data_IF_138030098620
#
_entry.id   IF_138030098620
#
_cell.length_a   1.000
_cell.length_b   1.000
_cell.length_c   1.000
_cell.angle_alpha   90.00
_cell.angle_beta   90.00
_cell.angle_gamma   90.00
#
_symmetry.space_group_name_H-M   'P 1'
#
loop_
_entity.id
_entity.type
_entity.pdbx_description
1 polymer ?
#
# COMPACT_ATOMS: atom_id res chain seq x y z
N UNK A 1 16.91 16.33 8.94
CA UNK A 1 15.40 15.91 9.35
C UNK A 1 15.24 15.00 7.74
N UNK A 2 14.66 13.93 7.65
CA UNK A 2 14.04 13.34 6.58
C UNK A 2 13.12 14.16 5.85
N UNK A 3 13.16 14.25 4.51
CA UNK A 3 12.28 14.73 3.95
C UNK A 3 10.87 14.08 3.54
N UNK A 4 9.60 14.58 2.95
CA UNK A 4 8.78 13.44 3.00
C UNK A 4 7.77 14.02 2.02
N UNK A 5 7.49 13.47 0.66
CA UNK A 5 6.58 13.92 -0.13
C UNK A 5 5.54 12.57 -0.18
N UNK A 6 4.20 12.58 -0.36
CA UNK A 6 3.36 11.66 -0.63
C UNK A 6 2.72 12.57 -1.62
N UNK A 7 2.80 11.45 -2.72
CA UNK A 7 2.12 11.08 -4.29
C UNK A 7 0.63 10.28 -4.19
N UNK A 8 0.17 11.31 -5.22
CA UNK A 8 -1.19 10.30 -5.17
C UNK A 8 -1.87 11.30 -6.70
N UNK A 9 -1.89 9.50 -7.63
CA UNK A 9 -2.77 9.81 -8.70
C UNK A 9 -4.29 9.70 -7.93
N UNK A 10 -4.59 10.92 -8.89
CA UNK A 10 -6.01 11.09 -8.67
C UNK A 10 -7.00 10.97 -9.51
N UNK A 11 -8.32 10.14 -9.91
CA UNK A 11 -9.25 11.06 -10.51
C UNK A 11 -10.70 11.37 -10.15
N UNK A 12 -10.64 11.93 -9.16
CA UNK A 12 -11.70 12.45 -8.28
C UNK A 12 -11.55 13.01 -7.05
N UNK A 13 -11.61 14.53 -7.30
CA UNK A 13 -11.56 15.99 -5.67
C UNK A 13 -12.03 15.79 -4.67
N UNK A 14 -13.65 15.17 -5.02
CA UNK A 14 -14.27 14.66 -3.67
C UNK A 14 -13.45 13.51 -2.96
N UNK A 15 -13.15 12.57 -3.53
CA UNK A 15 -12.80 11.26 -2.58
C UNK A 15 -11.44 12.13 -2.45
N UNK A 16 -10.48 12.75 -2.80
CA UNK A 16 -9.07 12.80 -2.60
C UNK A 16 -9.43 13.88 -1.12
N UNK A 17 -10.44 15.07 -1.12
CA UNK A 17 -10.45 16.20 -0.35
C UNK A 17 -11.17 15.31 0.84
N UNK A 18 -11.92 14.38 0.50
CA UNK A 18 -12.81 13.73 1.86
C UNK A 18 -12.08 12.48 2.88
N UNK A 19 -10.65 12.29 2.08
CA UNK A 19 -9.71 11.16 2.38
C UNK A 19 -8.19 11.93 2.86
N UNK A 20 -7.25 11.81 1.87
CA UNK A 20 -6.03 11.85 1.91
C UNK A 20 -5.75 13.20 2.36
N UNK A 21 -6.27 14.31 1.44
CA UNK A 21 -5.72 15.76 1.79
C UNK A 21 -6.44 15.78 3.09
N UNK A 22 -7.21 15.45 3.88
CA UNK A 22 -7.72 15.61 5.80
C UNK A 22 -6.26 15.01 6.35
N UNK A 23 -5.32 13.96 5.98
CA UNK A 23 -4.26 13.92 6.66
C UNK A 23 -3.57 14.65 7.50
N UNK A 24 -3.48 14.69 8.74
CA UNK A 24 -2.80 16.16 9.73
C UNK A 24 -1.81 16.80 9.44
N UNK A 25 -0.94 15.38 8.71
CA UNK A 25 0.62 15.73 8.36
C UNK A 25 0.88 17.04 6.91
N UNK A 26 -0.40 17.16 6.16
CA UNK A 26 -0.24 17.96 5.50
C UNK A 26 -0.58 19.76 5.89
N UNK A 27 -1.17 19.85 6.76
CA UNK A 27 -1.74 21.20 7.71
C UNK A 27 -0.94 21.52 8.31
N UNK A 28 -0.07 20.58 8.86
CA UNK A 28 1.29 20.57 10.00
C UNK A 28 2.78 21.01 9.25
N UNK A 29 2.23 20.93 8.19
CA UNK A 29 3.39 21.06 6.86
C UNK A 29 4.88 19.94 6.97
N UNK A 30 4.41 19.13 7.70
CA UNK A 30 5.37 17.95 7.96
C UNK A 30 5.42 16.69 6.67
N UNK A 31 4.87 17.16 5.55
CA UNK A 31 5.07 16.30 4.22
C UNK A 31 3.95 17.12 3.42
N UNK A 32 4.53 16.87 2.03
CA UNK A 32 4.29 17.62 0.78
C UNK A 32 3.25 16.38 0.35
N UNK A 33 2.25 17.09 -0.36
CA UNK A 33 1.57 16.55 -1.06
C UNK A 33 1.31 17.25 -2.35
N UNK A 34 1.62 15.38 -3.39
CA UNK A 34 2.22 16.00 -4.69
C UNK A 34 0.65 15.13 -5.62
N UNK A 35 0.10 15.70 -6.31
CA UNK A 35 -1.15 15.34 -6.78
C UNK A 35 -1.01 14.80 -8.70
N UNK A 36 -0.65 13.74 -9.08
CA UNK A 36 -1.07 13.54 -10.87
C UNK A 36 -2.49 13.30 -10.96
N UNK A 37 -2.39 13.80 -12.29
CA UNK A 37 -3.66 14.08 -13.00
C UNK A 37 -3.25 13.14 -14.34
N UNK A 38 -4.60 12.58 -14.76
CA UNK A 38 -4.58 12.17 -16.25
C UNK A 38 -3.51 11.63 -16.75
N UNK A 39 -2.65 10.59 -15.46
CA UNK A 39 -1.81 9.62 -16.20
C UNK A 39 -2.71 8.37 -17.03
N UNK A 40 -1.87 7.90 -18.04
CA UNK A 40 -2.52 6.54 -18.72
C UNK A 40 -2.52 5.30 -17.69
N UNK A 41 -1.20 5.26 -16.60
CA UNK A 41 -1.04 4.55 -15.88
C UNK A 41 -0.08 4.47 -14.50
N UNK A 42 -0.46 3.94 -13.34
CA UNK A 42 -0.37 3.92 -12.07
C UNK A 42 1.58 4.35 -12.38
N UNK A 43 2.20 3.74 -13.00
CA UNK A 43 3.83 3.47 -13.05
C UNK A 43 4.10 4.56 -13.32
N UNK A 44 3.68 5.35 -14.50
CA UNK A 44 3.50 6.58 -15.61
C UNK A 44 3.32 8.25 -14.72
N UNK A 45 2.43 7.57 -13.66
CA UNK A 45 1.97 8.59 -12.58
C UNK A 45 2.84 8.68 -11.63
N UNK A 46 3.33 7.80 -11.24
CA UNK A 46 4.26 7.69 -9.99
C UNK A 46 6.01 7.98 -10.51
N UNK A 47 6.07 7.87 -11.75
CA UNK A 47 7.40 8.10 -12.18
C UNK A 47 7.32 9.67 -12.25
N UNK A 48 6.30 10.81 -12.77
CA UNK A 48 6.43 11.47 -12.71
C UNK A 48 6.41 12.46 -11.64
N UNK A 49 5.88 11.73 -10.08
CA UNK A 49 5.99 12.79 -9.27
C UNK A 49 7.10 12.23 -8.37
N UNK A 50 8.27 11.22 -8.32
CA UNK A 50 9.48 10.55 -8.65
C UNK A 50 10.20 11.89 -8.81
N UNK A 51 10.20 12.53 -10.17
CA UNK A 51 10.94 13.45 -11.11
C UNK A 51 10.63 14.82 -10.30
N UNK A 52 9.34 15.06 -9.82
CA UNK A 52 8.87 16.69 -9.67
C UNK A 52 9.31 16.46 -8.14
N UNK A 53 9.73 15.49 -7.08
CA UNK A 53 10.49 16.09 -5.94
C UNK A 53 11.78 15.55 -5.92
N UNK A 54 12.75 15.76 -4.77
CA UNK A 54 13.83 16.09 -4.06
C UNK A 54 14.02 15.46 -2.73
N UNK A 55 12.95 14.41 -2.39
CA UNK A 55 12.61 14.14 -1.01
C UNK A 55 13.20 13.08 -0.89
N UNK A 56 13.59 12.54 0.82
CA UNK A 56 14.44 11.74 0.67
C UNK A 56 13.37 10.10 0.84
N UNK A 57 11.98 10.63 1.08
CA UNK A 57 11.19 9.61 1.28
C UNK A 57 10.17 9.96 0.10
N UNK A 58 9.15 8.81 -0.39
CA UNK A 58 8.25 8.95 -1.05
C UNK A 58 7.50 7.80 -1.05
N UNK A 59 6.00 8.73 -0.57
CA UNK A 59 4.96 7.77 -0.20
C UNK A 59 4.06 7.98 -1.55
N UNK A 60 3.43 6.82 -2.27
CA UNK A 60 2.59 6.51 -2.85
C UNK A 60 1.39 5.95 -2.55
N UNK A 61 0.43 6.63 -2.44
CA UNK A 61 -0.75 6.69 -1.46
C UNK A 61 -2.20 6.78 -2.86
N UNK A 62 -3.11 5.96 -2.04
CA UNK A 62 -4.36 5.96 -2.93
C UNK A 62 -5.38 7.14 -2.44
N UNK A 63 -5.98 7.94 -3.30
CA UNK A 63 -6.65 8.92 -2.71
C UNK A 63 -7.90 8.60 -1.96
N UNK A 64 -8.28 7.32 -1.73
CA UNK A 64 -9.24 7.47 -0.62
C UNK A 64 -8.61 6.61 0.80
N UNK A 65 -7.22 6.68 0.91
CA UNK A 65 -6.80 6.45 1.94
C UNK A 65 -6.54 7.72 2.63
N UNK A 66 -6.44 7.37 4.08
CA UNK A 66 -6.35 8.43 5.41
C UNK A 66 -5.15 7.66 6.09
N UNK A 67 -4.31 8.60 6.72
CA UNK A 67 -2.94 8.58 7.14
C UNK A 67 -3.49 9.51 8.70
N UNK A 68 -3.53 9.05 9.87
CA UNK A 68 -4.04 9.49 10.96
C UNK A 68 -2.58 10.41 11.25
N UNK A 69 -3.16 11.38 12.52
CA UNK A 69 -2.11 12.32 13.40
C UNK A 69 -0.78 11.38 13.87
N UNK A 70 0.22 11.76 13.52
CA UNK A 70 1.35 11.29 14.15
C UNK A 70 2.04 10.59 13.00
N UNK A 71 1.28 9.72 12.19
CA UNK A 71 1.69 8.88 11.03
C UNK A 71 2.99 8.59 10.46
N UNK A 72 3.51 10.13 10.04
CA UNK A 72 4.72 10.06 9.53
C UNK A 72 5.51 10.41 10.54
N UNK A 73 5.55 10.02 12.25
CA UNK A 73 6.68 10.02 13.11
C UNK A 73 6.38 8.82 13.11
N UNK A 74 5.83 7.76 13.18
CA UNK A 74 5.59 6.49 13.67
C UNK A 74 6.13 6.12 12.15
N UNK A 75 6.36 6.36 10.99
CA UNK A 75 6.59 6.00 9.47
C UNK A 75 8.31 6.37 9.37
N UNK A 76 8.76 7.69 10.64
CA UNK A 76 10.12 7.62 10.49
C UNK A 76 10.76 6.43 11.75
N UNK A 77 9.74 6.16 13.15
CA UNK A 77 10.06 4.93 13.46
C UNK A 77 10.49 3.50 12.97
N UNK A 78 9.40 3.20 11.71
CA UNK A 78 9.48 1.87 11.14
C UNK A 78 10.31 1.84 10.57
N UNK A 79 10.71 3.07 9.27
CA UNK A 79 11.77 2.92 8.81
C UNK A 79 13.41 2.86 9.26
N UNK A 80 13.50 3.68 10.40
CA UNK A 80 14.90 3.28 11.79
C UNK A 80 14.78 1.88 11.82
N UNK A 81 13.79 1.14 12.35
CA UNK A 81 13.67 -0.38 12.13
C UNK A 81 14.21 -0.98 11.23
N UNK A 82 13.91 -0.36 10.57
CA UNK A 82 14.08 -1.57 9.19
C UNK A 82 15.00 -0.85 8.60
N UNK A 83 15.95 0.42 8.62
CA UNK A 83 17.47 0.23 8.19
C UNK A 83 18.42 -0.12 9.50
N UNK A 84 18.03 -0.33 10.34
CA UNK A 84 19.04 -1.30 11.47
C UNK A 84 19.07 -2.62 11.13
N UNK A 85 17.34 -3.41 10.47
CA UNK A 85 17.55 -4.95 10.23
C UNK A 85 18.54 -4.78 8.92
N UNK A 86 18.27 -4.35 8.09
CA UNK A 86 18.59 -4.24 6.53
C UNK A 86 19.01 -2.98 5.90
N UNK A 87 19.81 -2.50 6.01
CA UNK A 87 20.54 -1.44 5.08
C UNK A 87 20.30 -1.46 3.33
N UNK A 88 20.12 -2.39 2.69
CA UNK A 88 19.44 -2.57 1.48
C UNK A 88 18.15 -2.81 1.39
N UNK A 89 16.88 -1.66 2.58
CA UNK A 89 15.59 -2.09 2.12
C UNK A 89 15.52 -0.74 1.23
N UNK A 90 14.84 -0.96 0.36
CA UNK A 90 14.15 -0.09 -0.90
C UNK A 90 13.17 0.38 -0.40
N UNK A 91 11.75 -0.36 0.03
CA UNK A 91 10.40 -0.03 -0.03
C UNK A 91 9.95 -0.34 1.55
N UNK A 92 9.01 -0.25 2.00
CA UNK A 92 8.19 -0.01 2.80
C UNK A 92 6.46 -0.23 2.84
N UNK A 93 6.18 -0.46 3.26
CA UNK A 93 4.53 -0.79 3.37
C UNK A 93 3.34 -0.67 4.14
N UNK A 94 2.18 0.07 4.22
CA UNK A 94 1.21 -0.80 5.27
C UNK A 94 0.61 -1.71 5.10
N UNK A 95 0.56 -2.26 4.17
CA UNK A 95 0.03 -3.80 3.69
C UNK A 95 0.48 -4.94 2.66
N UNK A 96 1.09 -5.40 3.22
CA UNK A 96 1.82 -6.88 2.02
C UNK A 96 1.46 -8.17 2.36
N UNK A 97 2.14 -9.13 1.05
CA UNK A 97 2.19 -10.46 1.95
C UNK A 97 3.97 -10.78 1.43
N UNK A 98 4.08 -11.39 3.24
CA UNK A 98 5.50 -12.06 3.83
C UNK A 98 5.63 -13.00 2.63
N UNK A 99 6.72 -13.21 3.25
CA UNK A 99 7.64 -14.65 1.74
C UNK A 99 6.72 -16.05 1.79
N UNK A 100 6.46 -15.97 3.41
CA UNK A 100 5.31 -17.07 3.59
C UNK A 100 3.61 -16.75 3.44
N UNK A 101 3.68 -16.21 2.53
CA UNK A 101 2.10 -15.66 2.13
C UNK A 101 1.27 -15.19 2.98
N UNK A 102 1.91 -14.71 4.37
CA UNK A 102 0.82 -14.04 5.07
C UNK A 102 0.54 -12.80 4.57
N UNK A 103 -0.46 -12.15 5.10
CA UNK A 103 -0.67 -10.78 4.91
C UNK A 103 -0.31 -10.27 6.45
N UNK A 104 0.34 -9.02 5.60
CA UNK A 104 1.11 -8.01 6.93
C UNK A 104 0.78 -7.03 6.75
N UNK A 105 -0.10 -6.75 7.81
CA UNK A 105 -0.58 -5.34 8.26
C UNK A 105 0.14 -4.66 9.47
N UNK A 106 -1.14 -3.32 10.01
CA UNK A 106 -2.66 -3.43 9.84
C UNK A 106 -3.13 -2.40 9.21
N UNK A 107 -4.29 -2.64 8.61
CA UNK A 107 -5.06 -1.31 7.62
C UNK A 107 -6.84 -1.80 7.64
N UNK A 108 -7.28 -0.88 7.88
CA UNK A 108 -9.01 -0.78 7.68
C UNK A 108 -8.84 -0.37 6.38
N UNK A 109 -9.60 -1.34 6.08
CA UNK A 109 -10.66 -1.70 4.79
C UNK A 109 -12.46 -1.26 5.21
N UNK A 110 -12.64 0.02 4.60
CA UNK A 110 -14.04 0.05 4.48
C UNK A 110 -15.09 -0.88 4.01
N UNK A 111 -14.70 -1.27 2.64
CA UNK A 111 -15.06 -2.01 1.66
C UNK A 111 -15.28 -3.99 2.51
N UNK A 112 -14.32 -4.19 3.33
CA UNK A 112 -14.37 -5.28 3.83
C UNK A 112 -15.09 -4.73 5.33
N UNK A 113 -15.22 -3.97 6.01
CA UNK A 113 -15.34 -3.00 7.38
C UNK A 113 -14.79 -4.33 8.49
N UNK A 114 -13.20 -4.28 8.01
CA UNK A 114 -12.11 -5.09 8.70
C UNK A 114 -11.22 -3.89 9.29
N UNK A 115 -10.20 -4.24 10.51
CA UNK A 115 -8.54 -4.49 9.87
C UNK A 115 -8.28 -5.53 9.07
N UNK A 116 -7.39 -5.65 8.04
CA UNK A 116 -6.74 -6.49 7.66
C UNK A 116 -5.25 -6.38 8.18
N UNK A 117 -4.78 -7.84 7.96
CA UNK A 117 -3.46 -8.01 8.12
C UNK A 117 -2.91 -8.48 9.60
N UNK A 118 -1.96 -9.09 9.47
CA UNK A 118 -1.22 -9.44 10.68
C UNK A 118 -0.11 -8.53 11.66
N UNK A 119 0.14 -7.48 12.84
CA UNK A 119 0.70 -6.87 13.02
C UNK A 119 2.06 -7.40 13.70
N UNK A 120 3.13 -7.05 12.63
CA UNK A 120 4.21 -8.05 13.11
C UNK A 120 5.02 -7.34 13.90
N UNK A 121 5.55 -7.95 14.97
CA UNK A 121 6.53 -7.48 16.02
C UNK A 121 7.98 -6.57 14.97
N UNK A 122 8.17 -6.67 14.44
CA UNK A 122 9.71 -6.01 13.70
C UNK A 122 9.14 -6.33 11.80
N UNK A 123 9.81 -5.45 11.25
CA UNK A 123 9.47 -5.01 9.82
C UNK A 123 9.57 -6.11 9.28
N UNK A 124 8.81 -7.20 8.45
CA UNK A 124 8.44 -8.11 7.79
C UNK A 124 8.87 -8.29 6.25
N UNK A 125 9.97 -8.58 6.09
CA UNK A 125 9.99 -8.91 4.25
C UNK A 125 8.97 -9.28 3.45
N UNK A 126 8.42 -8.59 2.45
CA UNK A 126 7.49 -8.83 1.53
C UNK A 126 7.57 -9.45 0.40
N UNK A 127 7.24 -9.88 -0.96
CA UNK A 127 7.18 -10.42 -2.29
C UNK A 127 6.16 -9.60 -2.64
N UNK A 128 5.25 -8.59 -2.01
CA UNK A 128 4.74 -7.75 -2.87
C UNK A 128 3.37 -6.57 -2.13
N UNK A 129 3.15 -5.64 -2.36
CA UNK A 129 2.49 -4.61 -1.54
C UNK A 129 0.68 -4.83 -1.86
N UNK A 130 0.05 -4.39 -1.73
CA UNK A 130 -0.85 -3.54 -2.12
C UNK A 130 -0.44 -2.34 -2.63
N UNK A 131 -1.61 -1.77 -3.42
CA UNK A 131 -1.10 -0.55 -4.04
C UNK A 131 -1.83 0.88 -2.95
N UNK A 132 -2.44 0.53 -2.15
CA UNK A 132 -3.16 1.38 -1.42
C UNK A 132 -2.34 2.58 -0.44
N UNK A 133 -1.01 2.02 -0.07
CA UNK A 133 0.31 2.37 -0.09
C UNK A 133 1.34 1.88 -0.27
N UNK A 134 2.55 2.89 -0.60
CA UNK A 134 3.51 2.20 -0.79
C UNK A 134 4.81 3.32 -0.50
N UNK A 135 5.95 2.90 0.63
CA UNK A 135 7.32 3.69 0.60
C UNK A 135 7.97 3.26 -0.14
N UNK A 136 8.68 4.66 -0.52
CA UNK A 136 10.24 4.64 -1.42
C UNK A 136 10.95 5.19 -0.69
N UNK A 137 12.16 4.44 -0.62
CA UNK A 137 13.60 5.25 -0.21
C UNK A 137 13.97 5.58 -1.69
N UNK A 138 14.57 7.29 -2.09
CA UNK A 138 14.60 7.58 -3.28
C UNK A 138 15.87 7.15 -3.25
N UNK A 139 16.90 7.09 -2.51
CA UNK A 139 18.30 6.89 -2.66
C UNK A 139 18.45 4.67 -3.17
N UNK A 140 17.46 4.09 -3.20
CA UNK A 140 17.21 2.70 -3.76
C UNK A 140 17.49 3.17 -5.57
N UNK A 141 17.17 4.24 -5.78
CA UNK A 141 17.02 4.54 -7.26
C UNK A 141 16.09 3.86 -8.26
N UNK A 142 15.01 2.80 -7.54
CA UNK A 142 14.20 2.59 -8.34
C UNK A 142 13.14 3.13 -9.04
N UNK A 143 12.27 2.73 -10.08
CA UNK A 143 11.35 3.28 -11.13
C UNK A 143 10.59 2.16 -11.53
N UNK A 144 8.96 2.84 -11.40
CA UNK A 144 7.86 1.82 -12.16
C UNK A 144 7.56 1.74 -13.68
N UNK A 145 7.90 0.59 -13.73
CA UNK A 145 7.94 0.15 -15.21
C UNK A 145 6.66 0.67 -16.15
N UNK A 146 7.17 1.94 -16.37
CA UNK A 146 6.05 1.97 -17.56
C UNK A 146 5.20 1.29 -18.86
N UNK A 147 6.12 0.26 -18.93
CA UNK A 147 5.30 -0.89 -19.70
C UNK A 147 4.29 -1.72 -19.35
N UNK A 148 4.35 -1.38 -17.59
CA UNK A 148 3.10 -2.82 -16.87
C UNK A 148 1.95 -1.31 -17.82
N UNK A 149 0.69 -2.47 -17.67
CA UNK A 149 -0.56 -1.25 -18.29
C UNK A 149 -1.50 -0.92 -16.54
N UNK A 150 -2.68 -0.02 -17.15
CA UNK A 150 -2.99 0.30 -16.13
C UNK A 150 -2.82 0.56 -14.36
N UNK A 151 -3.77 0.18 -13.74
CA UNK A 151 -4.24 0.63 -12.21
C UNK A 151 -3.72 -0.44 -11.05
N UNK A 152 -3.08 -1.52 -11.65
CA UNK A 152 -3.00 -2.52 -11.13
C UNK A 152 -2.35 -3.25 -11.00
N UNK A 153 -1.40 -3.69 -9.81
CA UNK A 153 -0.65 -4.82 -9.35
C UNK A 153 0.84 -4.24 -9.97
N UNK A 154 1.43 -2.75 -9.62
CA UNK A 154 2.32 -2.08 -9.67
C UNK A 154 3.30 -2.48 -7.87
N UNK A 155 2.25 -2.57 -7.10
CA UNK A 155 2.88 -2.64 -5.90
C UNK A 155 3.83 -4.19 -5.80
N UNK A 156 3.43 -4.59 -6.67
CA UNK A 156 3.64 -6.62 -6.79
C UNK A 156 5.10 -6.00 -8.12
N UNK A 157 4.82 -5.59 -8.73
CA UNK A 157 5.96 -5.60 -9.81
C UNK A 157 7.29 -4.78 -8.99
N UNK A 158 6.92 -3.61 -8.73
CA UNK A 158 8.49 -2.96 -7.93
C UNK A 158 9.04 -3.08 -6.76
N UNK A 159 7.98 -4.55 -6.20
CA UNK A 159 8.22 -5.05 -5.04
C UNK A 159 9.52 -6.38 -5.88
N UNK A 160 8.98 -6.88 -7.06
CA UNK A 160 10.01 -7.77 -7.99
C UNK A 160 11.07 -6.72 -8.70
N UNK A 161 10.73 -6.03 -9.10
CA UNK A 161 12.04 -4.84 -9.59
C UNK A 161 12.98 -4.37 -8.41
N UNK A 162 12.72 -4.66 -7.27
CA UNK A 162 13.63 -4.25 -6.10
C UNK A 162 14.04 -5.78 -5.99
N UNK A 163 13.93 -6.50 -5.74
CA UNK A 163 14.34 -8.12 -5.50
C UNK A 163 15.39 -8.19 -7.06
N UNK A 164 14.70 -8.13 -7.87
CA UNK A 164 15.38 -8.36 -8.69
C UNK A 164 16.69 -7.29 -9.33
N UNK A 165 16.99 -6.21 -8.68
CA UNK A 165 18.24 -5.48 -7.92
C UNK A 165 19.10 -5.82 -6.94
N UNK A 166 18.75 -6.97 -6.15
CA UNK A 166 19.33 -7.33 -4.68
C UNK A 166 18.82 -6.48 -3.54
N UNK A 167 17.98 -5.46 -3.90
CA UNK A 167 17.08 -4.41 -2.95
C UNK A 167 15.76 -5.34 -2.35
N UNK A 168 15.39 -5.18 -1.01
CA UNK A 168 14.31 -5.58 -0.16
C UNK A 168 13.06 -4.67 0.28
N UNK A 169 12.27 -5.43 0.64
CA UNK A 169 10.31 -4.55 0.13
C UNK A 169 10.01 -5.00 1.72
N UNK A 170 9.49 -4.34 2.85
CA UNK A 170 9.05 -4.74 3.92
C UNK A 170 7.58 -4.24 4.51
N UNK A 171 6.84 -4.23 4.98
CA UNK A 171 5.82 -4.53 5.59
C UNK A 171 5.82 -4.37 6.90
N UNK A 172 4.91 -3.37 7.65
CA UNK A 172 5.33 -3.34 9.42
C UNK A 172 4.03 -2.55 9.98
N UNK A 173 4.08 -2.76 11.34
CA UNK A 173 3.06 -1.86 11.97
C UNK A 173 2.85 -0.27 11.91
N UNK A 174 2.10 -0.22 10.54
CA UNK A 174 2.10 1.42 10.30
C UNK A 174 0.45 1.54 9.50
N UNK A 175 -0.48 1.65 10.65
CA UNK A 175 -1.94 2.00 10.32
C UNK A 175 -2.05 2.84 9.15
N UNK A 176 -3.12 2.62 8.70
CA UNK A 176 -3.91 3.32 7.49
C UNK A 176 -4.91 3.03 7.09
N UNK A 177 -5.70 4.34 7.52
CA UNK A 177 -7.42 3.51 6.97
C UNK A 177 -7.82 3.68 5.20
N UNK A 178 -8.13 2.76 4.60
CA UNK A 178 -8.90 2.64 3.51
C UNK A 178 -9.56 2.68 3.80
N UNK A 179 -10.56 4.01 2.62
CA UNK A 179 -11.76 4.57 3.11
C UNK A 179 -12.35 3.47 1.22
N UNK A 180 -11.93 2.93 1.19
CA UNK A 180 -12.60 2.46 -0.40
C UNK A 180 -13.85 1.84 -0.03
N UNK A 181 -14.06 1.58 -1.77
CA UNK A 181 -15.60 1.41 -1.97
C UNK A 181 -15.55 -0.02 -2.05
N UNK A 182 -16.59 -0.40 -1.94
CA UNK A 182 -16.70 -2.32 -2.78
C UNK A 182 -16.47 -1.93 -4.51
N UNK A 183 -15.86 -2.77 -4.85
CA UNK A 183 -15.56 -2.83 -6.33
C UNK A 183 -16.08 -3.99 -6.93
N UNK A 184 -16.88 -4.09 -7.83
CA UNK A 184 -18.20 -4.70 -8.34
C UNK A 184 -17.14 -6.21 -8.89
N UNK A 185 -16.32 -5.80 -9.67
CA UNK A 185 -15.48 -7.20 -10.03
C UNK A 185 -14.10 -7.05 -10.76
N UNK A 186 -13.28 -8.44 -10.78
CA UNK A 186 -11.82 -7.72 -11.38
C UNK A 186 -11.97 -7.60 -13.17
N UNK A 187 -11.49 -6.10 -13.52
CA UNK A 187 -12.34 -6.06 -14.82
C UNK A 187 -11.29 -6.01 -15.51
N UNK A 188 -11.48 -5.97 -16.78
CA UNK A 188 -10.43 -6.15 -18.33
C UNK A 188 -9.02 -5.94 -18.41
N UNK A 189 -8.65 -4.51 -17.56
CA UNK A 189 -7.72 -3.90 -16.84
C UNK A 189 -6.58 -4.58 -15.81
N UNK A 190 -7.74 -5.22 -14.88
CA UNK A 190 -6.85 -5.91 -14.05
C UNK A 190 -6.31 -7.71 -14.39
N UNK A 191 -6.73 -8.18 -15.55
CA UNK A 191 -6.89 -9.02 -16.41
C UNK A 191 -5.34 -8.97 -17.39
N UNK A 192 -5.43 -7.67 -17.72
CA UNK A 192 -4.48 -6.97 -18.57
C UNK A 192 -3.00 -6.91 -18.18
N UNK A 193 -2.85 -6.46 -16.56
CA UNK A 193 -2.59 -6.39 -15.61
C UNK A 193 -1.64 -7.71 -15.75
N UNK A 194 -2.28 -8.86 -14.92
CA UNK A 194 -2.38 -9.94 -14.72
C UNK A 194 -1.36 -10.72 -15.38
N UNK A 195 -1.61 -10.69 -16.92
CA UNK A 195 -1.29 -11.49 -18.11
C UNK A 195 0.31 -10.72 -17.88
N UNK A 196 0.21 -9.44 -18.13
CA UNK A 196 1.95 -8.81 -17.97
C UNK A 196 2.33 -9.19 -17.11
N UNK A 197 2.25 -9.26 -15.69
CA UNK A 197 3.05 -9.85 -14.45
C UNK A 197 3.60 -11.09 -14.79
N UNK A 198 2.00 -12.09 -15.36
CA UNK A 198 2.72 -13.35 -15.44
C UNK A 198 3.79 -13.55 -16.41
N UNK A 199 3.81 -12.92 -18.13
CA UNK A 199 4.68 -12.63 -18.77
C UNK A 199 6.12 -11.96 -18.35
N UNK A 200 6.07 -11.50 -17.57
CA UNK A 200 7.47 -10.38 -17.02
C UNK A 200 8.38 -10.91 -16.00
N UNK A 201 7.56 -11.46 -14.99
CA UNK A 201 8.19 -12.42 -13.59
C UNK A 201 8.06 -13.97 -14.18
N UNK A 202 8.18 -14.61 -15.25
CA UNK A 202 7.36 -15.87 -15.33
C UNK A 202 8.33 -17.02 -14.53
N UNK A 203 9.82 -16.46 -14.63
CA UNK A 203 10.58 -16.88 -13.72
C UNK A 203 10.20 -17.60 -12.13
N UNK A 204 10.22 -16.18 -11.78
CA UNK A 204 9.89 -15.96 -10.20
C UNK A 204 8.61 -16.51 -10.05
N UNK A 205 7.46 -17.18 -11.01
CA UNK A 205 6.22 -17.81 -10.37
C UNK A 205 6.62 -19.01 -9.88
N UNK A 206 5.61 -19.21 -8.85
CA UNK A 206 4.07 -18.47 -8.25
C UNK A 206 4.38 -16.98 -7.38
N UNK A 207 3.78 -16.10 -7.99
CA UNK A 207 3.88 -14.70 -6.64
C UNK A 207 2.17 -14.56 -6.22
N UNK A 208 2.18 -14.31 -5.08
CA UNK A 208 1.34 -13.91 -4.22
C UNK A 208 0.81 -12.25 -3.69
N UNK A 209 0.07 -12.17 -4.37
CA UNK A 209 -0.42 -10.45 -4.19
C UNK A 209 -1.65 -10.33 -2.95
N UNK A 210 -2.19 -9.30 -2.75
CA UNK A 210 -3.01 -9.57 -1.99
C UNK A 210 -4.34 -9.75 -2.30
N UNK A 211 -4.04 -9.46 -2.93
CA UNK A 211 -5.83 -10.39 -3.78
C UNK A 211 -5.46 -11.72 -4.82
N UNK A 212 -4.47 -12.21 -5.38
CA UNK A 212 -4.28 -13.03 -5.81
C UNK A 212 -2.85 -13.48 -6.02
N UNK A 213 -3.27 -14.85 -6.37
CA UNK A 213 -1.87 -15.97 -6.46
C UNK A 213 -1.66 -15.85 -8.01
N UNK A 214 -0.63 -15.17 -8.65
CA UNK A 214 0.04 -14.93 -10.57
C UNK A 214 0.18 -16.34 -10.52
N UNK A 215 0.31 -17.63 -11.19
CA UNK A 215 0.79 -18.47 -11.68
C UNK A 215 1.17 -18.91 -12.97
N UNK A 216 1.77 -19.62 -13.29
CA UNK A 216 2.10 -19.98 -14.93
C UNK A 216 1.11 -20.30 -15.38
N UNK A 217 0.29 -21.12 -15.16
CA UNK A 217 -1.36 -21.92 -15.30
C UNK A 217 -2.21 -20.62 -15.81
N UNK A 218 -1.98 -19.65 -15.10
CA UNK A 218 -3.39 -18.66 -15.09
C UNK A 218 -4.56 -18.95 -14.46
N UNK A 219 -5.03 -20.27 -13.57
CA UNK A 219 -5.95 -20.66 -13.49
C UNK A 219 -6.90 -19.93 -12.20
N UNK A 220 -5.75 -19.66 -11.38
CA UNK A 220 -6.42 -18.85 -10.36
C UNK A 220 -6.51 -17.69 -10.83
N UNK A 221 -6.39 -16.98 -11.55
CA UNK A 221 -7.40 -15.69 -12.31
C UNK A 221 -8.64 -15.88 -13.04
N UNK A 222 -9.20 -17.18 -13.67
CA UNK A 222 -10.42 -17.25 -13.59
C UNK A 222 -10.89 -17.68 -12.72
N UNK A 223 -10.75 -19.04 -11.35
CA UNK A 223 -10.95 -19.50 -10.58
C UNK A 223 -11.75 -17.38 -9.36
N UNK A 224 -10.96 -16.84 -9.46
CA UNK A 224 -10.90 -15.56 -9.04
C UNK A 224 -12.36 -14.75 -9.27
N UNK A 225 -11.96 -14.83 -10.93
CA UNK A 225 -12.96 -14.17 -11.30
C UNK A 225 -14.47 -14.60 -10.99
N UNK A 226 -14.47 -15.88 -11.45
CA UNK A 226 -15.98 -16.88 -11.18
C UNK A 226 -16.00 -16.47 -9.86
N UNK A 227 -15.24 -16.65 -8.68
CA UNK A 227 -15.44 -16.76 -7.28
C UNK A 227 -16.49 -14.84 -6.96
N UNK A 228 -15.62 -14.02 -7.53
CA UNK A 228 -15.76 -12.72 -7.49
C UNK A 228 -17.29 -12.50 -8.13
N UNK A 229 -17.52 -12.98 -9.29
CA UNK A 229 -18.84 -12.42 -9.92
C UNK A 229 -20.23 -13.04 -9.11
N UNK A 230 -19.52 -14.70 -8.57
CA UNK A 230 -20.25 -15.27 -7.56
C UNK A 230 -20.98 -14.43 -6.08
N UNK A 231 -19.95 -13.84 -5.23
CA UNK A 231 -20.26 -13.47 -4.08
C UNK A 231 -20.43 -12.08 -3.97
N UNK A 232 -20.40 -11.56 -5.93
CA UNK A 232 -20.75 -9.73 -5.29
C UNK A 232 -21.83 -9.55 -4.64
N UNK A 233 -22.84 -9.50 -4.68
CA UNK A 233 -24.47 -9.06 -4.03
C UNK A 233 -23.86 -9.35 -2.49
N UNK A 234 -23.07 -10.95 -1.72
CA UNK A 234 -22.76 -10.76 -0.39
C UNK A 234 -21.62 -9.61 -0.32
N UNK A 235 -21.02 -9.27 -0.37
CA UNK A 235 -20.26 -8.62 -0.61
C UNK A 235 -20.56 -6.82 -0.66
N UNK A 236 -21.38 -6.51 -1.68
CA UNK A 236 -21.78 -5.67 -1.61
C UNK A 236 -22.81 -4.74 -0.13
N UNK A 237 -22.90 -5.52 0.57
CA UNK A 237 -23.84 -6.00 1.51
C UNK A 237 -23.05 -5.68 3.08
N UNK A 238 -21.51 -5.99 2.71
CA UNK A 238 -20.65 -6.31 3.98
C UNK A 238 -19.85 -5.07 3.92
N UNK A 239 -20.07 -3.98 2.96
CA UNK A 239 -19.46 -2.73 2.93
C UNK A 239 -19.45 -2.11 4.22
N UNK A 240 -19.00 -1.50 4.94
CA UNK A 240 -18.99 -0.65 6.35
C UNK A 240 -18.24 0.54 6.42
N UNK A 241 -18.19 1.56 6.74
CA UNK A 241 -17.85 2.79 6.95
C UNK A 241 -17.36 3.62 5.76
N UNK A 242 -18.07 3.31 4.71
CA UNK A 242 -17.75 4.48 3.03
C UNK A 242 -18.33 5.50 3.98
N UNK A 243 -19.59 5.69 4.49
CA UNK A 243 -20.27 7.08 4.97
C UNK A 243 -19.67 7.61 6.05
N UNK A 244 -18.74 7.38 6.39
CA UNK A 244 -18.42 7.60 8.10
C UNK A 244 -16.83 8.43 7.26
N UNK A 245 -16.50 9.68 8.13
CA UNK A 245 -15.23 10.58 8.10
C UNK A 245 -14.36 9.48 8.48
N UNK A 246 -13.64 9.45 8.11
CA UNK A 246 -12.06 8.40 8.07
C UNK A 246 -11.66 9.09 9.41
N UNK A 247 -11.34 10.33 9.99
CA UNK A 247 -10.97 10.18 11.35
C UNK A 247 -12.01 9.32 12.10
N UNK A 248 -13.46 9.26 12.26
CA UNK A 248 -14.31 8.89 12.82
C UNK A 248 -14.03 7.10 12.58
N UNK A 249 -13.43 6.62 11.18
CA UNK A 249 -12.80 4.88 11.44
C UNK A 249 -11.30 5.10 12.17
N UNK A 250 -10.66 6.45 12.13
CA UNK A 250 -9.15 5.94 12.97
C UNK A 250 -9.76 5.85 14.23
N UNK A 251 -10.75 6.86 14.88
CA UNK A 251 -10.92 6.46 16.25
C UNK A 251 -11.71 4.97 16.59
N UNK A 252 -12.55 4.41 15.93
CA UNK A 252 -13.01 3.40 16.25
C UNK A 252 -11.95 2.47 15.94
N UNK A 253 -10.26 2.07 14.88
CA UNK A 253 -9.87 1.57 14.98
C UNK A 253 -8.93 1.51 16.33
N UNK A 254 -8.80 2.91 17.20
CA UNK A 254 -7.87 3.11 18.00
C UNK A 254 -6.88 3.63 17.33
N UNK A 255 -6.40 4.30 16.04
CA UNK A 255 -5.56 4.82 15.56
C UNK A 255 -5.56 6.47 15.57
N UNK A 256 -6.17 7.08 16.30
CA UNK A 256 -6.57 8.24 16.19
C UNK A 256 -5.70 9.36 16.38
N UNK A 257 -4.60 9.42 17.11
CA UNK A 257 -3.17 9.48 17.22
C UNK A 257 -2.48 8.77 18.22
N UNK A 258 -1.47 8.46 16.79
CA UNK A 258 -0.21 7.27 16.82
C UNK A 258 0.52 7.90 16.91
N UNK A 259 1.27 9.11 17.64
CA UNK A 259 2.01 10.06 18.69
C UNK A 259 2.06 9.24 19.66
N UNK A 260 1.38 8.79 20.43
CA UNK A 260 1.16 7.82 21.78
C UNK A 260 1.56 6.23 21.93
N UNK A 261 1.45 5.59 20.47
CA UNK A 261 1.68 4.54 20.41
C UNK A 261 3.14 4.38 20.80
N UNK A 262 3.19 3.18 21.48
CA UNK A 262 4.10 3.07 22.27
C UNK A 262 5.97 2.36 21.19
N UNK A 263 6.63 3.23 21.55
CA UNK A 263 7.85 3.25 20.45
C UNK A 263 8.65 1.97 20.54
N UNK A 264 8.95 1.12 21.51
CA UNK A 264 8.70 -0.12 21.62
C UNK A 264 8.23 -1.01 22.74
N UNK A 265 7.54 -1.77 21.82
CA UNK A 265 6.94 -3.76 22.09
C UNK A 265 8.35 -4.48 23.43
N UNK A 266 8.93 -3.56 24.11
CA UNK A 266 9.67 -4.42 25.13
C UNK A 266 8.50 -5.05 26.29
N UNK A 267 8.06 -5.75 25.61
CA UNK A 267 7.63 -6.68 27.14
C UNK A 267 8.11 -6.64 27.85
N UNK A 268 8.15 -6.02 29.06
CA UNK A 268 9.11 -6.08 29.98
C UNK A 268 8.16 -7.64 30.56
N UNK A 269 8.58 -9.18 30.09
CA UNK A 269 8.66 -10.22 30.85
C UNK A 269 9.34 -10.37 32.05
N UNK A 270 9.30 -9.48 32.89
CA UNK A 270 9.34 -9.63 34.77
C UNK A 270 7.88 -9.91 35.39
N UNK A 271 7.85 -11.04 35.46
CA UNK A 271 7.18 -12.00 36.61
C UNK A 271 6.35 -12.76 36.17
#
# INVERSE_FOLDING_TARGET
>A
MMTLTVACASNSDIILNANLAQSPMFADGRATLHLERDAPSAAIAYNRALDATTADIVVFAHHDVYLPKGWETMLAARLAEVQAQDPNWALFGSFGVGLDAAHIGPVWSSSIGLIVGRVPMQPTEVQSFDELLIVMRRASNLRFDEGAPGWHMYGTDIVQTARSQGLRAYAGALPAIHNDRYHEALQSDFVECYRYMQRKWRTDLPLRTPIIKISRSGLHLYRNRWLDRTSARFRANMSVGVDHPPQRLAELCGWADLTVYPKNNSLDVSN
#
